data_IF_372545836348
#
_entry.id   IF_372545836348
#
_cell.length_a   1.000
_cell.length_b   1.000
_cell.length_c   1.000
_cell.angle_alpha   90.00
_cell.angle_beta   90.00
_cell.angle_gamma   90.00
#
_symmetry.space_group_name_H-M   'P 1'
#
loop_
_entity.id
_entity.type
_entity.pdbx_description
1 polymer ?
#
# COMPACT_ATOMS: atom_id res chain seq x y z
N UNK A 1 -9.96 20.50 -40.40
CA UNK A 1 -9.75 21.70 -38.88
C UNK A 1 -10.40 20.22 -37.70
N UNK A 2 -9.26 19.91 -36.93
CA UNK A 2 -8.71 19.31 -36.06
C UNK A 2 -9.24 17.68 -35.96
N UNK A 3 -7.93 17.56 -36.29
CA UNK A 3 -7.30 15.86 -36.64
C UNK A 3 -7.50 15.32 -35.86
N UNK A 4 -7.73 13.72 -35.68
CA UNK A 4 -6.77 12.90 -35.39
C UNK A 4 -7.37 12.07 -33.83
N UNK A 5 -8.28 11.05 -33.41
CA UNK A 5 -7.97 10.12 -33.19
C UNK A 5 -6.61 9.09 -32.74
N UNK A 6 -6.12 9.69 -31.84
CA UNK A 6 -4.54 8.47 -30.98
C UNK A 6 -5.52 7.86 -30.31
N UNK A 7 -5.31 6.70 -29.97
CA UNK A 7 -5.28 5.41 -29.48
C UNK A 7 -4.21 5.21 -28.82
N UNK A 8 -4.16 5.63 -27.62
CA UNK A 8 -2.61 5.39 -27.06
C UNK A 8 -2.68 3.84 -26.14
N UNK A 9 -2.46 2.88 -27.26
CA UNK A 9 -2.06 1.28 -27.18
C UNK A 9 -0.08 1.64 -26.93
N UNK A 10 0.18 1.71 -25.77
CA UNK A 10 1.14 1.10 -25.17
C UNK A 10 2.29 2.10 -23.79
N UNK A 11 1.22 0.72 -23.04
CA UNK A 11 1.70 1.36 -21.49
C UNK A 11 3.49 0.61 -21.51
N UNK A 12 4.42 1.61 -21.38
CA UNK A 12 5.27 1.14 -20.25
C UNK A 12 5.66 2.28 -18.72
N UNK A 13 5.72 1.33 -17.95
CA UNK A 13 5.45 1.79 -16.74
C UNK A 13 6.06 3.48 -16.34
N UNK A 14 6.17 4.42 -17.46
CA UNK A 14 6.71 5.58 -17.42
C UNK A 14 6.05 6.69 -17.13
N UNK A 15 5.10 6.79 -17.92
CA UNK A 15 3.68 7.57 -18.18
C UNK A 15 3.23 8.28 -16.88
N UNK A 16 3.03 7.24 -16.10
CA UNK A 16 1.99 7.49 -14.79
C UNK A 16 2.66 8.55 -14.41
N UNK A 17 3.70 8.67 -13.63
CA UNK A 17 4.44 10.10 -13.07
C UNK A 17 4.39 11.32 -13.53
N UNK A 18 4.09 11.60 -14.92
CA UNK A 18 3.87 13.21 -15.58
C UNK A 18 2.76 13.47 -16.03
N UNK A 19 1.72 12.43 -16.18
CA UNK A 19 0.17 12.95 -16.42
C UNK A 19 -0.48 13.45 -14.93
N UNK A 20 0.17 13.01 -13.54
CA UNK A 20 -0.16 13.47 -12.16
C UNK A 20 0.29 14.20 -11.90
N UNK A 21 1.74 15.26 -13.13
CA UNK A 21 1.80 16.70 -12.45
C UNK A 21 0.95 17.87 -13.26
N UNK A 22 0.62 16.75 -14.60
CA UNK A 22 -0.69 17.85 -15.07
C UNK A 22 -1.94 17.95 -15.01
N UNK A 23 -2.31 17.15 -13.81
CA UNK A 23 -3.80 17.25 -13.39
C UNK A 23 -3.91 18.36 -12.47
N UNK A 24 -2.77 18.74 -11.93
CA UNK A 24 -2.79 19.96 -10.95
C UNK A 24 -2.70 21.48 -11.38
N UNK A 25 -3.12 21.46 -13.08
CA UNK A 25 -3.37 22.74 -13.71
C UNK A 25 -4.75 23.56 -13.84
N UNK A 26 -4.93 21.80 -14.19
CA UNK A 26 -6.82 22.06 -14.64
C UNK A 26 -7.81 21.75 -13.29
N UNK A 27 -9.07 22.38 -13.62
CA UNK A 27 -10.30 22.12 -12.76
C UNK A 27 -11.04 20.39 -13.30
N UNK A 28 -10.23 20.02 -12.06
CA UNK A 28 -11.25 18.44 -12.96
C UNK A 28 -12.68 17.92 -12.84
N UNK A 29 -12.96 17.58 -14.43
CA UNK A 29 -13.87 16.71 -14.32
C UNK A 29 -14.58 15.61 -13.23
N UNK A 30 -15.98 15.30 -13.21
CA UNK A 30 -16.03 13.87 -12.20
C UNK A 30 -15.80 12.89 -12.63
N UNK A 31 -15.43 12.66 -14.24
CA UNK A 31 -14.90 10.99 -14.56
C UNK A 31 -13.24 11.23 -14.41
N UNK A 32 -12.51 12.61 -14.64
CA UNK A 32 -11.44 12.48 -13.98
C UNK A 32 -11.34 12.11 -12.37
N UNK A 33 -12.03 12.90 -11.94
CA UNK A 33 -11.60 12.67 -10.13
C UNK A 33 -11.94 10.55 -9.79
N UNK A 34 -12.69 10.29 -10.53
CA UNK A 34 -13.19 8.22 -10.75
C UNK A 34 -11.85 8.16 -10.71
N UNK A 35 -11.58 8.23 -12.49
CA UNK A 35 -9.83 8.04 -12.74
C UNK A 35 -8.65 8.09 -11.81
N UNK A 36 -8.68 9.25 -10.83
CA UNK A 36 -8.07 9.10 -10.05
C UNK A 36 -7.85 8.53 -8.78
N UNK A 37 -9.19 7.84 -7.74
CA UNK A 37 -9.09 6.85 -7.02
C UNK A 37 -9.04 5.56 -7.36
N UNK A 38 -9.37 5.00 -8.67
CA UNK A 38 -9.22 3.95 -9.33
C UNK A 38 -7.49 3.74 -9.57
N UNK A 39 -6.60 4.56 -9.32
CA UNK A 39 -5.16 4.53 -9.68
C UNK A 39 -4.79 4.24 -8.48
N UNK A 40 -4.74 4.16 -7.69
CA UNK A 40 -4.35 3.75 -6.36
C UNK A 40 -4.84 2.12 -5.77
N UNK A 41 -6.52 2.27 -5.74
CA UNK A 41 -6.70 0.63 -5.78
C UNK A 41 -6.08 -0.48 -6.75
N UNK A 42 -6.02 0.02 -8.66
CA UNK A 42 -5.25 -0.99 -8.95
C UNK A 42 -4.04 -1.55 -8.76
N UNK A 43 -3.32 0.07 -7.80
CA UNK A 43 -1.98 -0.46 -7.44
C UNK A 43 -1.72 -1.09 -6.47
N UNK A 44 -2.11 -1.29 -5.43
CA UNK A 44 -2.54 -2.33 -4.33
C UNK A 44 -2.66 -3.59 -5.10
N UNK A 45 -3.82 -3.60 -5.79
CA UNK A 45 -4.23 -5.01 -6.23
C UNK A 45 -3.00 -5.81 -7.46
N UNK A 46 -2.23 -4.75 -7.80
CA UNK A 46 -1.05 -5.40 -8.60
C UNK A 46 -0.24 -6.08 -7.54
N UNK A 47 0.30 -4.73 -6.44
CA UNK A 47 1.55 -5.33 -5.60
C UNK A 47 0.65 -6.68 -4.93
N UNK A 48 -0.01 -6.80 -4.26
CA UNK A 48 -1.18 -8.08 -4.01
C UNK A 48 -0.35 -9.58 -5.03
N UNK A 49 -1.04 -9.21 -6.25
CA UNK A 49 -1.16 -10.01 -7.49
C UNK A 49 0.50 -10.09 -7.19
N UNK A 50 1.44 -9.42 -7.55
CA UNK A 50 3.21 -9.95 -7.21
C UNK A 50 3.48 -10.51 -6.45
N UNK A 51 2.90 -10.18 -4.82
CA UNK A 51 3.14 -10.76 -3.72
C UNK A 51 2.82 -12.61 -3.60
N UNK A 52 1.49 -12.38 -4.03
CA UNK A 52 0.96 -13.60 -4.42
C UNK A 52 1.75 -14.75 -5.39
N UNK A 53 2.20 -14.54 -6.58
CA UNK A 53 3.00 -14.76 -7.40
C UNK A 53 4.52 -15.24 -7.03
N UNK A 54 4.69 -14.42 -6.04
CA UNK A 54 6.37 -14.77 -5.40
C UNK A 54 6.16 -15.72 -4.33
N UNK A 55 5.20 -15.85 -3.84
CA UNK A 55 4.74 -16.82 -2.55
C UNK A 55 4.49 -18.26 -3.56
N UNK A 56 3.42 -18.44 -4.37
CA UNK A 56 3.32 -19.04 -4.89
C UNK A 56 4.11 -19.91 -6.18
N UNK A 57 4.94 -19.21 -6.47
CA UNK A 57 6.03 -19.77 -7.59
C UNK A 57 7.61 -19.80 -7.34
N UNK A 58 7.74 -19.06 -6.42
CA UNK A 58 9.08 -18.71 -5.87
C UNK A 58 9.11 -19.51 -4.01
N UNK A 59 8.35 -20.07 -3.99
CA UNK A 59 8.12 -20.82 -2.93
C UNK A 59 8.77 -20.27 -1.19
N UNK A 60 8.41 -19.09 -1.42
CA UNK A 60 9.40 -18.20 -0.68
C UNK A 60 8.46 -18.19 0.65
N UNK A 61 8.69 -18.70 2.32
CA UNK A 61 7.48 -18.53 3.19
C UNK A 61 7.35 -16.97 3.86
N UNK A 62 5.96 -16.75 3.99
CA UNK A 62 6.03 -15.39 4.26
C UNK A 62 5.77 -14.75 5.27
N UNK A 63 7.01 -14.13 5.94
CA UNK A 63 7.05 -13.94 7.24
C UNK A 63 6.25 -13.52 7.70
N UNK A 64 5.29 -13.15 9.36
CA UNK A 64 4.33 -12.39 9.90
C UNK A 64 4.62 -11.12 9.92
N UNK A 65 5.32 -10.50 9.44
CA UNK A 65 5.18 -8.90 9.55
C UNK A 65 4.53 -8.71 8.13
N UNK A 66 5.29 -9.29 7.24
CA UNK A 66 5.09 -9.47 5.91
C UNK A 66 3.19 -9.43 5.43
N UNK A 67 2.35 -10.96 6.45
CA UNK A 67 1.12 -10.99 6.20
C UNK A 67 0.63 -9.67 6.60
N UNK A 68 0.99 -9.13 8.11
CA UNK A 68 -0.28 -7.47 8.69
C UNK A 68 0.35 -6.50 7.32
N UNK A 69 1.73 -6.70 6.71
CA UNK A 69 1.51 -5.60 5.68
C UNK A 69 0.55 -5.75 4.53
N UNK A 70 0.19 -7.25 4.18
CA UNK A 70 -0.74 -7.66 2.92
C UNK A 70 -1.90 -7.13 2.91
N UNK A 71 -2.83 -7.40 5.02
CA UNK A 71 -3.49 -7.19 5.28
C UNK A 71 -4.00 -5.56 5.19
N UNK A 72 -2.76 -4.51 5.61
CA UNK A 72 -2.95 -3.00 5.23
C UNK A 72 -3.01 -2.61 4.44
N UNK A 73 -2.24 -3.40 3.26
CA UNK A 73 -3.00 -2.92 1.87
C UNK A 73 -4.23 -3.44 1.20
N UNK A 74 -4.29 -4.64 1.06
CA UNK A 74 -6.31 -4.63 1.22
C UNK A 74 -7.12 -3.80 2.01
N UNK A 75 -6.99 -3.42 3.14
CA UNK A 75 -7.78 -2.45 3.63
C UNK A 75 -7.73 -1.14 3.05
N UNK A 76 -6.52 -0.87 3.03
CA UNK A 76 -6.26 0.69 1.99
C UNK A 76 -7.18 0.51 0.69
N UNK A 77 -7.47 -0.75 -0.20
CA UNK A 77 -7.69 -0.85 -1.57
C UNK A 77 -9.24 -0.85 -1.18
N UNK A 78 -9.61 -1.45 -0.50
CA UNK A 78 -11.40 -1.20 0.01
C UNK A 78 -11.66 0.07 0.56
N UNK A 79 -10.60 1.09 1.15
CA UNK A 79 -10.81 2.14 1.34
C UNK A 79 -11.14 3.24 0.04
N UNK A 80 -10.28 2.68 -1.27
CA UNK A 80 -10.11 3.46 -1.95
C UNK A 80 -11.40 3.39 -3.14
N UNK A 81 -11.88 1.59 -3.02
CA UNK A 81 -12.62 1.22 -3.83
C UNK A 81 -14.37 1.56 -3.03
N UNK A 82 -14.58 2.09 -1.81
CA UNK A 82 -15.43 2.40 -1.14
C UNK A 82 -15.31 3.93 -1.25
N UNK A 83 -14.84 4.80 -1.97
CA UNK A 83 -14.56 5.87 -1.76
C UNK A 83 -14.62 6.55 -3.57
N UNK A 84 -14.58 5.24 -4.35
CA UNK A 84 -14.83 5.29 -5.78
C UNK A 84 -16.79 5.53 -5.93
N UNK A 85 -17.79 4.85 -5.28
CA UNK A 85 -19.24 4.55 -5.37
C UNK A 85 -20.14 5.91 -4.24
N UNK A 86 -19.24 6.13 -3.53
CA UNK A 86 -19.70 7.82 -2.72
C UNK A 86 -19.53 8.83 -3.61
N UNK A 87 -20.97 9.80 -4.13
CA UNK A 87 -20.93 10.77 -4.25
C UNK A 87 -20.17 11.75 -3.94
N UNK A 88 -18.77 12.58 -4.65
CA UNK A 88 -17.72 13.22 -3.78
C UNK A 88 -18.75 14.35 -3.26
N UNK A 89 -19.70 14.31 -2.11
CA UNK A 89 -19.25 15.22 -1.22
C UNK A 89 -18.02 15.36 -0.83
N UNK A 90 -17.91 17.08 -0.60
CA UNK A 90 -16.62 17.47 0.69
C UNK A 90 -16.26 16.75 1.94
N UNK A 91 -17.54 16.20 2.68
CA UNK A 91 -17.38 15.91 4.01
C UNK A 91 -17.62 14.13 3.58
N UNK A 92 -17.48 13.65 2.96
CA UNK A 92 -17.05 12.02 2.36
C UNK A 92 -15.77 11.94 2.68
N UNK A 93 -15.44 12.93 1.26
CA UNK A 93 -13.45 12.69 1.04
C UNK A 93 -12.92 13.20 1.51
N UNK A 94 -13.00 13.98 3.09
CA UNK A 94 -12.51 14.13 4.27
C UNK A 94 -12.12 12.83 4.93
N UNK A 95 -13.53 12.57 5.49
CA UNK A 95 -14.14 11.11 6.26
C UNK A 95 -13.00 9.98 5.86
N UNK A 96 -13.20 9.43 4.68
CA UNK A 96 -12.18 8.75 3.86
C UNK A 96 -10.49 8.88 3.86
N UNK A 97 -10.37 10.20 3.59
CA UNK A 97 -8.91 10.72 3.30
C UNK A 97 -8.26 10.35 4.43
N UNK A 98 -8.98 10.70 5.93
CA UNK A 98 -8.26 10.78 6.91
C UNK A 98 -8.41 9.27 7.63
N UNK A 99 -9.17 8.39 7.07
CA UNK A 99 -9.16 6.67 7.01
C UNK A 99 -7.86 6.60 6.00
N UNK A 100 -7.80 6.62 5.45
CA UNK A 100 -6.60 6.30 4.48
C UNK A 100 -5.60 6.96 4.84
N UNK A 101 -5.26 8.00 5.44
CA UNK A 101 -4.20 8.31 6.16
C UNK A 101 -3.68 7.55 7.11
N UNK A 102 -4.61 7.27 8.11
CA UNK A 102 -4.69 6.71 9.61
C UNK A 102 -4.09 5.28 8.96
N UNK A 103 -4.31 4.65 8.19
CA UNK A 103 -4.16 3.55 7.59
C UNK A 103 -2.71 3.39 6.67
N UNK A 104 -2.34 4.45 5.92
CA UNK A 104 -1.19 4.23 5.42
C UNK A 104 -0.03 4.74 6.59
N UNK A 105 -0.15 5.35 7.47
CA UNK A 105 0.01 5.24 8.25
C UNK A 105 0.67 4.54 9.11
N UNK A 106 -0.41 3.44 10.09
CA UNK A 106 0.42 2.23 10.28
C UNK A 106 0.85 1.59 9.12
N UNK A 107 0.89 1.33 8.25
CA UNK A 107 1.30 0.32 7.45
C UNK A 107 2.94 1.30 6.86
N UNK A 108 3.36 2.11 7.24
CA UNK A 108 4.49 3.36 7.12
C UNK A 108 5.34 2.45 8.58
N UNK A 109 4.69 2.20 9.51
CA UNK A 109 5.17 2.21 10.66
C UNK A 109 5.66 0.39 10.67
N UNK A 110 4.62 -0.13 10.40
CA UNK A 110 4.70 -1.93 10.17
C UNK A 110 5.97 -1.91 9.27
N UNK A 111 6.51 -1.33 8.19
CA UNK A 111 7.40 -1.56 7.39
C UNK A 111 8.72 -0.78 7.63
N UNK A 112 8.60 -0.12 8.26
CA UNK A 112 9.91 1.11 8.89
C UNK A 112 10.92 -0.35 9.75
N UNK A 113 9.38 -0.96 11.31
CA UNK A 113 9.41 -1.88 11.74
C UNK A 113 10.50 -2.84 11.18
N UNK A 114 9.95 -3.73 10.29
CA UNK A 114 10.22 -4.37 9.22
C UNK A 114 11.86 -4.24 8.82
N UNK A 115 12.15 -3.03 7.80
CA UNK A 115 13.76 -2.59 7.85
C UNK A 115 14.29 -2.26 8.72
N UNK A 116 14.33 -1.80 9.80
CA UNK A 116 14.85 -1.54 11.10
C UNK A 116 15.35 -3.47 11.42
N UNK A 117 14.20 -4.00 11.94
CA UNK A 117 14.92 -5.17 11.78
C UNK A 117 15.81 -6.35 10.89
N UNK A 118 15.79 -5.79 9.75
CA UNK A 118 16.69 -6.51 9.06
C UNK A 118 18.23 -5.85 8.66
N UNK A 119 18.48 -4.60 9.37
CA UNK A 119 19.29 -3.88 10.11
C UNK A 119 20.02 -4.19 11.52
N UNK A 120 19.49 -5.11 12.26
CA UNK A 120 20.10 -5.76 13.32
C UNK A 120 21.25 -6.55 13.04
N UNK A 121 22.29 -7.18 13.63
CA UNK A 121 22.79 -8.05 13.76
C UNK A 121 22.31 -9.50 14.04
N UNK A 122 22.75 -10.60 14.01
CA UNK A 122 21.87 -12.03 13.72
C UNK A 122 21.71 -12.04 15.41
N UNK A 123 22.93 -11.25 16.35
CA UNK A 123 23.02 -12.10 17.87
C UNK A 123 21.94 -11.35 18.52
N UNK A 124 21.56 -10.37 18.13
CA UNK A 124 20.45 -9.45 18.70
C UNK A 124 19.06 -9.84 18.31
N UNK A 125 18.67 -10.36 17.44
CA UNK A 125 17.22 -10.70 17.18
C UNK A 125 16.85 -11.53 17.83
N UNK A 126 15.31 -11.01 18.47
CA UNK A 126 14.87 -11.77 19.74
C UNK A 126 14.25 -13.41 19.27
N UNK A 127 14.53 -14.18 20.28
CA UNK A 127 14.62 -15.35 20.11
C UNK A 127 13.02 -15.80 19.80
N UNK A 128 12.88 -16.57 18.31
CA UNK A 128 11.46 -17.08 18.14
C UNK A 128 10.41 -17.35 18.66
N UNK A 129 9.39 -16.30 18.74
CA UNK A 129 8.06 -16.39 19.31
C UNK A 129 7.26 -17.21 18.39
N UNK A 130 5.89 -18.27 19.19
CA UNK A 130 5.67 -18.80 18.73
C UNK A 130 4.59 -18.52 17.53
N UNK A 131 4.08 -19.89 16.74
CA UNK A 131 3.85 -19.38 14.99
C UNK A 131 2.23 -18.64 15.48
N UNK A 132 2.18 -17.71 15.03
CA UNK A 132 0.44 -16.93 14.66
C UNK A 132 -1.13 -17.51 15.00
N UNK A 133 -0.89 -18.87 14.94
CA UNK A 133 -1.80 -19.45 14.63
C UNK A 133 -2.29 -20.52 16.01
N UNK A 134 -0.93 -20.56 16.86
CA UNK A 134 -1.18 -21.26 18.28
C UNK A 134 -1.65 -19.98 19.22
N UNK A 135 -2.07 -18.76 18.44
CA UNK A 135 -2.08 -17.93 19.49
C UNK A 135 -3.04 -16.82 18.99
N UNK A 136 -3.80 -17.29 17.76
CA UNK A 136 -4.93 -16.52 17.60
C UNK A 136 -6.69 -17.62 18.49
N UNK A 137 -6.24 -18.66 18.42
CA UNK A 137 -6.93 -19.42 19.55
C UNK A 137 -7.02 -19.14 20.41
N UNK A 138 -5.99 -18.32 21.36
CA UNK A 138 -6.57 -18.00 22.90
C UNK A 138 -6.52 -16.68 22.91
N UNK A 139 -6.20 -15.71 22.01
CA UNK A 139 -6.26 -14.13 22.57
C UNK A 139 -6.37 -13.49 21.47
N UNK A 140 -6.92 -12.26 22.00
CA UNK A 140 -7.45 -11.39 21.29
C UNK A 140 -6.62 -10.70 20.16
N UNK A 141 -7.57 -10.45 18.55
CA UNK A 141 -7.01 -9.97 17.52
C UNK A 141 -5.56 -8.77 17.83
N UNK A 142 -5.28 -8.13 18.87
CA UNK A 142 -4.64 -7.02 19.07
C UNK A 142 -3.54 -7.30 20.04
N UNK A 143 -3.87 -9.14 20.90
CA UNK A 143 -2.55 -9.48 21.56
C UNK A 143 -1.94 -10.38 20.16
N UNK A 144 -2.53 -10.83 19.30
CA UNK A 144 -2.12 -11.46 18.41
C UNK A 144 -1.21 -10.40 17.41
N UNK A 145 -1.70 -9.64 17.33
CA UNK A 145 -0.66 -8.32 16.11
C UNK A 145 0.47 -8.09 17.20
N UNK A 146 0.00 -7.68 18.57
CA UNK A 146 1.71 -7.19 19.50
C UNK A 146 2.39 -8.67 19.81
N UNK A 147 1.95 -9.92 19.50
CA UNK A 147 2.95 -10.69 19.80
C UNK A 147 3.66 -11.28 18.58
N UNK A 148 3.15 -11.36 17.54
CA UNK A 148 3.70 -11.19 16.25
C UNK A 148 4.68 -10.17 16.13
N UNK A 149 4.77 -8.74 16.61
CA UNK A 149 5.32 -7.45 16.28
C UNK A 149 6.73 -7.55 17.82
N UNK A 150 6.70 -8.36 18.29
CA UNK A 150 7.52 -9.45 19.39
C UNK A 150 8.20 -10.44 18.89
N UNK A 151 7.25 -11.25 18.23
CA UNK A 151 8.18 -13.20 17.81
C UNK A 151 8.62 -12.64 16.05
N UNK A 152 9.39 -11.80 16.40
CA UNK A 152 10.44 -11.32 14.66
C UNK A 152 11.15 -12.13 14.18
N UNK A 153 12.20 -12.95 15.27
CA UNK A 153 13.43 -13.81 14.71
C UNK A 153 13.23 -14.17 13.10
N UNK A 154 12.05 -14.57 12.43
CA UNK A 154 12.30 -15.09 11.24
C UNK A 154 11.78 -14.03 10.01
N UNK A 155 12.08 -13.07 10.53
CA UNK A 155 11.30 -11.91 9.58
C UNK A 155 12.78 -10.49 9.09
N UNK A 156 14.08 -11.26 10.25
CA UNK A 156 15.46 -10.75 9.67
C UNK A 156 16.15 -11.50 8.79
N UNK A 157 15.86 -12.36 8.00
CA UNK A 157 16.71 -13.08 6.88
C UNK A 157 16.23 -12.34 5.80
N UNK A 158 16.75 -11.98 5.00
CA UNK A 158 16.96 -11.50 3.98
C UNK A 158 16.48 -12.56 2.62
N UNK A 159 15.14 -12.96 2.67
CA UNK A 159 15.17 -14.09 1.25
C UNK A 159 15.05 -13.83 -0.14
N UNK A 160 15.06 -12.13 -0.08
CA UNK A 160 14.56 -11.43 -1.72
C UNK A 160 15.22 -9.99 -1.66
N UNK A 161 16.13 -9.89 -2.58
CA UNK A 161 16.36 -8.35 -2.75
C UNK A 161 16.23 -7.94 -4.81
N UNK A 162 15.94 -7.11 -4.73
CA UNK A 162 15.57 -6.41 -6.09
C UNK A 162 16.26 -4.82 -5.75
N UNK A 163 17.37 -4.82 -7.05
CA UNK A 163 18.27 -3.63 -6.80
C UNK A 163 18.80 -3.26 -5.52
N UNK A 164 19.23 -4.28 -4.85
CA UNK A 164 19.77 -4.58 -3.50
C UNK A 164 18.82 -3.91 -2.44
N UNK A 165 17.43 -3.58 -2.79
CA UNK A 165 16.57 -3.12 -1.95
C UNK A 165 15.74 -4.86 -1.23
N UNK A 166 15.82 -5.11 -0.29
CA UNK A 166 14.61 -5.91 0.27
C UNK A 166 13.08 -5.51 -0.22
N UNK A 167 11.95 -6.73 -0.11
CA UNK A 167 11.03 -6.93 -0.66
C UNK A 167 10.25 -5.47 0.67
N UNK A 168 10.77 -5.13 1.87
CA UNK A 168 9.93 -4.56 3.00
C UNK A 168 10.34 -3.07 2.83
N UNK A 169 11.99 -2.82 1.93
CA UNK A 169 12.17 -1.47 1.78
C UNK A 169 11.04 -0.85 0.23
N UNK A 170 10.79 -1.74 -0.32
CA UNK A 170 9.85 -1.55 -1.78
C UNK A 170 8.41 -1.40 -1.08
N UNK A 171 8.05 -2.26 -0.19
CA UNK A 171 7.15 -1.86 0.20
C UNK A 171 6.28 -0.54 1.68
N UNK A 172 7.68 -0.39 2.08
CA UNK A 172 8.04 1.18 2.52
C UNK A 172 7.51 2.64 1.61
N UNK A 173 8.46 2.15 0.65
CA UNK A 173 8.63 3.21 -0.40
C UNK A 173 6.88 3.39 -1.01
N UNK A 174 6.39 2.13 -1.50
CA UNK A 174 5.03 2.35 -1.74
C UNK A 174 4.18 2.35 -1.10
N UNK A 175 4.27 2.34 0.44
CA UNK A 175 3.42 3.39 1.78
C UNK A 175 3.25 4.70 1.53
N UNK A 176 4.28 5.39 1.59
CA UNK A 176 4.99 6.72 1.56
C UNK A 176 4.72 6.93 0.52
N UNK A 177 4.11 6.48 -1.17
CA UNK A 177 3.73 7.19 -2.04
C UNK A 177 2.54 7.27 -2.50
N UNK A 178 1.92 6.27 -1.42
CA UNK A 178 0.58 6.44 -1.22
C UNK A 178 -0.18 7.06 -0.50
N UNK A 179 0.73 7.61 0.89
CA UNK A 179 0.56 8.71 1.83
C UNK A 179 0.27 9.93 1.53
N UNK A 180 1.41 10.22 0.53
CA UNK A 180 1.77 11.63 -0.56
C UNK A 180 0.30 11.50 -1.17
N UNK A 181 0.47 10.59 -2.27
CA UNK A 181 -0.79 10.44 -2.92
C UNK A 181 -2.62 11.17 -2.39
N UNK A 182 -2.54 10.65 -1.29
CA UNK A 182 -3.77 10.73 -0.35
C UNK A 182 -4.05 12.26 0.01
N UNK A 183 -2.36 12.23 0.29
CA UNK A 183 -2.89 14.07 1.08
C UNK A 183 -2.95 15.19 -0.27
N UNK A 184 -2.45 14.73 -1.87
CA UNK A 184 -2.96 15.40 -2.66
C UNK A 184 -3.86 15.09 -3.45
N UNK A 185 -4.25 13.97 -3.28
CA UNK A 185 -5.92 13.87 -3.41
C UNK A 185 -6.81 14.10 -2.43
N UNK A 186 -6.70 15.01 -1.13
CA UNK A 186 -7.46 15.73 -0.36
C UNK A 186 -7.77 17.13 -0.58
N UNK A 187 -6.86 17.43 -1.20
CA UNK A 187 -6.50 18.97 -1.49
C UNK A 187 -7.37 19.62 -3.09
N UNK A 188 -7.46 18.52 -3.95
CA UNK A 188 -7.76 18.69 -4.93
C UNK A 188 -9.34 19.36 -5.16
N UNK A 189 -9.22 20.62 -5.93
CA UNK A 189 -10.70 21.23 -6.00
C UNK A 189 -11.09 20.61 -6.91
N UNK A 190 -12.54 20.24 -6.89
CA UNK A 190 -13.56 19.86 -8.09
C UNK A 190 -14.05 21.30 -8.48
N UNK A 191 -14.25 21.17 -9.94
CA UNK A 191 -15.22 22.05 -10.60
C UNK A 191 -16.45 21.99 -10.44
N UNK A 192 -17.74 22.77 -9.73
CA UNK A 192 -18.95 23.11 -9.58
C UNK A 192 -19.45 23.52 -10.76
N UNK A 193 -20.08 22.37 -11.99
CA UNK A 193 -20.46 22.91 -12.55
C UNK A 193 -22.09 23.71 -12.51
#
# INVERSE_FOLDING_TARGET
MFDNVYICYSTPLTQIDFEMLGTLTNPLTKNQFRLLTILPFLTCVGLLAYALYVEHVLFLMPCNLCILQRVVFIVIGLLYFLACFKPAQYWGRKIFGALILLTTACGIGLAGHHVRMQGLPPELVPDCGPSLQMMLEDSSIWEAVSSVLKASGNCADIQWQFLGLSMPAWTLICFIGLFIYTILWMFIRIKES
#
